data_IF_936082407748
#
_entry.id   IF_936082407748
#
_cell.length_a   1.000
_cell.length_b   1.000
_cell.length_c   1.000
_cell.angle_alpha   90.00
_cell.angle_beta   90.00
_cell.angle_gamma   90.00
#
_symmetry.space_group_name_H-M   'P 1'
#
loop_
_entity.id
_entity.type
_entity.pdbx_description
1 polymer ?
#
# COMPACT_ATOMS: atom_id res chain seq x y z
N UNK A 1 -16.40 -4.23 7.88
CA UNK A 1 -16.06 -2.69 8.02
C UNK A 1 -17.23 -2.15 7.58
N UNK A 2 -18.11 -1.46 8.66
CA UNK A 2 -19.24 -0.74 7.79
C UNK A 2 -18.65 0.25 7.43
N UNK A 3 -19.31 1.08 6.48
CA UNK A 3 -18.73 2.37 5.84
C UNK A 3 -17.13 2.75 5.71
N UNK A 4 -16.36 2.41 5.99
CA UNK A 4 -15.45 2.44 5.06
C UNK A 4 -15.06 2.77 3.73
N UNK A 5 -16.31 2.72 2.90
CA UNK A 5 -16.06 2.99 0.96
C UNK A 5 -16.59 4.63 1.33
N UNK A 6 -17.70 4.92 1.74
CA UNK A 6 -17.81 6.53 2.32
C UNK A 6 -16.35 7.23 2.38
N UNK A 7 -15.24 6.99 3.18
CA UNK A 7 -14.34 7.77 3.41
C UNK A 7 -13.17 7.62 2.50
N UNK A 8 -12.72 5.87 1.38
CA UNK A 8 -12.23 6.10 0.59
C UNK A 8 -12.84 6.89 -0.79
N UNK A 9 -14.12 6.72 -1.54
CA UNK A 9 -14.85 7.54 -2.09
C UNK A 9 -14.41 9.19 -1.97
N UNK A 10 -14.52 9.97 -0.81
CA UNK A 10 -14.23 10.81 -0.38
C UNK A 10 -12.80 11.45 -0.21
N UNK A 11 -11.84 10.38 -0.74
CA UNK A 11 -10.60 10.46 -0.32
C UNK A 11 -9.77 10.59 -2.16
N UNK A 12 -10.73 9.69 -2.55
CA UNK A 12 -10.58 9.85 -4.08
C UNK A 12 -11.03 10.89 -4.87
N UNK A 13 -12.21 11.52 -4.55
CA UNK A 13 -12.54 12.57 -5.20
C UNK A 13 -11.84 13.92 -4.95
N UNK A 14 -10.62 13.89 -3.86
CA UNK A 14 -10.10 14.95 -3.52
C UNK A 14 -8.98 14.72 -4.39
N UNK A 15 -8.28 13.29 -4.62
CA UNK A 15 -7.57 13.12 -5.12
C UNK A 15 -7.51 13.84 -6.32
N UNK A 16 -8.28 13.42 -7.24
CA UNK A 16 -8.82 14.22 -8.30
C UNK A 16 -9.09 14.88 -8.47
N UNK A 17 -9.56 15.80 -7.45
CA UNK A 17 -9.86 17.25 -7.69
C UNK A 17 -8.01 17.79 -8.11
N UNK A 18 -7.29 17.40 -6.98
CA UNK A 18 -6.11 17.89 -7.11
C UNK A 18 -5.13 17.34 -8.52
N UNK A 19 -5.41 16.18 -9.16
CA UNK A 19 -5.13 15.47 -10.71
C UNK A 19 -5.01 16.42 -11.41
N UNK A 20 -6.46 17.68 -11.56
CA UNK A 20 -7.35 18.38 -12.18
C UNK A 20 -6.11 19.56 -12.25
N UNK A 21 -5.88 19.90 -10.87
CA UNK A 21 -4.51 21.13 -10.94
C UNK A 21 -3.09 21.01 -10.99
N UNK A 22 -2.56 19.49 -10.87
CA UNK A 22 -1.40 18.94 -11.09
C UNK A 22 -1.81 17.55 -12.42
N UNK A 23 -1.00 18.61 -13.68
CA UNK A 23 -1.44 17.24 -14.52
C UNK A 23 0.07 15.88 -14.59
N UNK A 24 1.28 16.71 -13.49
CA UNK A 24 2.27 16.02 -13.40
C UNK A 24 2.08 14.76 -12.65
N UNK A 25 1.69 14.93 -11.25
CA UNK A 25 0.93 14.51 -10.29
C UNK A 25 0.03 13.53 -11.00
N UNK A 26 -0.87 13.73 -12.18
CA UNK A 26 -2.38 12.71 -12.59
C UNK A 26 -1.66 11.43 -13.14
N UNK A 27 0.11 12.15 -14.26
CA UNK A 27 0.48 11.11 -14.45
C UNK A 27 1.19 10.02 -14.21
N UNK A 28 1.99 10.45 -12.99
CA UNK A 28 2.82 9.45 -12.59
C UNK A 28 2.09 8.54 -11.62
N UNK A 29 0.54 9.28 -11.25
CA UNK A 29 0.27 8.45 -10.45
C UNK A 29 -0.75 7.39 -11.20
N UNK A 30 -1.13 8.06 -12.34
CA UNK A 30 -1.81 6.89 -13.61
C UNK A 30 -0.73 5.54 -13.99
N UNK A 31 0.32 5.81 -14.47
CA UNK A 31 1.52 5.53 -14.56
C UNK A 31 2.07 4.35 -13.49
N UNK A 32 2.14 4.84 -11.66
CA UNK A 32 2.32 3.99 -10.86
C UNK A 32 0.78 2.59 -10.84
N UNK A 33 -0.62 3.31 -11.17
CA UNK A 33 -1.62 2.19 -11.08
C UNK A 33 -1.41 0.85 -11.96
N UNK A 34 -1.16 2.10 -13.23
CA UNK A 34 -0.95 0.59 -14.40
C UNK A 34 0.15 -0.35 -14.38
N UNK A 35 1.38 -0.25 -13.64
CA UNK A 35 2.33 -0.78 -13.43
C UNK A 35 2.18 -1.62 -12.46
N UNK A 36 1.17 -1.52 -11.22
CA UNK A 36 0.85 -2.14 -9.97
C UNK A 36 0.07 -3.36 -10.57
N UNK A 37 -1.15 -3.32 -11.69
CA UNK A 37 -2.02 -3.94 -12.72
C UNK A 37 -1.24 -4.84 -14.04
N UNK A 38 0.15 -4.29 -14.23
CA UNK A 38 0.83 -5.02 -14.87
C UNK A 38 1.75 -6.59 -14.54
N UNK A 39 2.10 -6.00 -13.19
CA UNK A 39 2.60 -6.90 -11.79
C UNK A 39 1.89 -7.97 -11.75
N UNK A 40 0.75 -8.08 -11.72
CA UNK A 40 -0.77 -8.97 -11.17
C UNK A 40 -0.38 -8.45 -9.56
N UNK A 41 -0.33 -7.17 -9.11
CA UNK A 41 -0.17 -6.37 -7.92
C UNK A 41 -1.68 -6.36 -7.39
N UNK A 42 -2.56 -6.03 -8.36
CA UNK A 42 -3.87 -5.65 -8.17
C UNK A 42 -4.84 -5.85 -9.15
N UNK A 43 -5.99 -6.80 -8.95
CA UNK A 43 -6.93 -7.37 -10.05
C UNK A 43 -7.95 -6.31 -10.56
N UNK A 44 -8.84 -6.05 -11.60
CA UNK A 44 -9.91 -5.42 -11.15
C UNK A 44 -11.63 -6.33 -10.62
N UNK A 45 -11.80 -5.93 -9.79
CA UNK A 45 -12.92 -6.85 -9.23
C UNK A 45 -14.46 -6.50 -9.91
N UNK A 46 -14.48 -7.59 -10.30
CA UNK A 46 -15.86 -8.25 -11.11
C UNK A 46 -16.93 -7.88 -10.57
N UNK A 47 -17.96 -7.50 -11.37
CA UNK A 47 -19.22 -6.72 -11.73
C UNK A 47 -19.94 -7.69 -10.40
N UNK A 48 -19.84 -8.81 -10.43
CA UNK A 48 -20.70 -9.87 -9.62
C UNK A 48 -20.22 -9.85 -8.17
N UNK A 49 -19.09 -9.44 -7.90
CA UNK A 49 -18.31 -9.73 -6.91
C UNK A 49 -18.40 -8.40 -5.97
N UNK A 50 -18.69 -7.21 -6.71
CA UNK A 50 -18.54 -5.55 -5.51
C UNK A 50 -19.49 -5.85 -4.46
N UNK A 51 -20.31 -7.01 -4.69
CA UNK A 51 -21.46 -6.97 -3.62
C UNK A 51 -20.89 -7.84 -2.15
N UNK A 52 -19.24 -8.67 -2.24
CA UNK A 52 -19.20 -9.21 -1.32
C UNK A 52 -18.21 -8.27 0.01
N UNK A 53 -18.79 -8.54 0.80
CA UNK A 53 -18.13 -8.01 2.50
C UNK A 53 -16.23 -7.69 1.96
N UNK A 54 -16.30 -6.61 2.08
CA UNK A 54 -14.81 -6.47 1.78
C UNK A 54 -14.90 -4.71 2.21
N UNK A 55 -13.45 -4.55 2.75
CA UNK A 55 -12.64 -3.11 3.38
C UNK A 55 -12.15 -2.11 2.17
N UNK A 56 -12.43 -0.80 2.16
CA UNK A 56 -12.36 0.10 1.03
C UNK A 56 -11.29 1.08 2.00
N UNK A 57 -9.95 1.11 1.29
CA UNK A 57 -8.67 2.11 1.71
C UNK A 57 -8.98 3.27 0.79
N UNK A 58 -8.30 3.82 1.46
CA UNK A 58 -8.22 5.52 0.98
C UNK A 58 -7.32 5.20 0.40
N UNK A 59 -6.36 5.96 -0.54
CA UNK A 59 -5.49 5.80 -0.98
C UNK A 59 -4.88 7.44 -1.33
N UNK A 60 -4.00 7.62 -1.30
CA UNK A 60 -2.89 9.11 -2.17
C UNK A 60 -1.43 9.25 -2.86
N UNK A 61 -1.26 9.49 -3.83
CA UNK A 61 0.53 9.43 -3.90
C UNK A 61 0.67 10.49 -2.98
N UNK A 62 2.14 10.26 -2.47
CA UNK A 62 3.08 10.79 -2.04
C UNK A 62 4.34 11.11 -2.66
N UNK A 63 4.60 12.40 -3.10
CA UNK A 63 6.39 12.52 -3.65
C UNK A 63 7.57 12.96 -2.57
N UNK A 64 8.71 12.40 -2.58
CA UNK A 64 9.95 13.35 -2.14
C UNK A 64 10.94 13.65 -3.67
N UNK A 65 10.53 12.40 -4.97
CA UNK A 65 11.41 12.44 -6.11
C UNK A 65 10.16 11.54 -7.21
N UNK A 66 10.31 10.14 -6.80
CA UNK A 66 8.94 9.07 -7.48
C UNK A 66 7.96 9.57 -6.87
N UNK A 67 6.36 9.03 -7.65
CA UNK A 67 5.48 8.74 -6.58
C UNK A 67 5.66 7.56 -6.08
N UNK A 68 4.73 7.17 -5.01
CA UNK A 68 4.46 6.12 -4.14
C UNK A 68 3.00 6.45 -3.89
N UNK A 69 2.22 5.58 -3.97
CA UNK A 69 0.67 5.36 -4.02
C UNK A 69 0.66 4.82 -2.18
N UNK A 70 0.14 5.07 -1.63
CA UNK A 70 0.12 4.83 -0.08
C UNK A 70 -1.77 4.18 0.27
N UNK A 71 -1.95 3.21 0.58
CA UNK A 71 -2.91 2.43 0.68
C UNK A 71 -3.09 2.70 2.49
N UNK A 72 -4.21 3.13 2.62
CA UNK A 72 -4.33 3.59 4.45
C UNK A 72 -5.02 2.74 4.58
N UNK A 73 -4.17 1.92 5.76
CA UNK A 73 -4.97 0.51 6.20
C UNK A 73 -5.72 0.57 7.63
N UNK A 74 -4.59 1.89 8.44
CA UNK A 74 -4.94 2.64 9.51
C UNK A 74 -5.62 3.47 9.58
N UNK A 75 -6.47 4.12 8.50
CA UNK A 75 -7.82 4.80 8.38
C UNK A 75 -9.16 4.06 9.38
N UNK A 76 -9.87 4.42 10.45
CA UNK A 76 -10.35 4.10 11.07
C UNK A 76 -11.95 4.08 10.37
N UNK A 77 -12.76 3.08 10.58
CA UNK A 77 -14.18 3.38 9.95
C UNK A 77 -14.96 3.74 10.62
N UNK A 78 -16.53 4.28 10.35
CA UNK A 78 -17.64 5.11 11.20
C UNK A 78 -17.21 4.15 12.82
N UNK A 79 -17.08 2.92 12.76
CA UNK A 79 -17.11 1.59 13.91
C UNK A 79 -15.96 1.71 14.70
N UNK A 80 -14.94 2.65 14.39
CA UNK A 80 -13.65 3.29 15.07
C UNK A 80 -12.52 2.48 15.05
N UNK A 81 -13.11 0.65 14.25
CA UNK A 81 -11.84 0.20 13.62
C UNK A 81 -11.18 0.26 12.69
N UNK A 82 -9.66 0.52 12.45
CA UNK A 82 -9.28 -0.06 11.56
C UNK A 82 -8.93 -0.98 10.97
N UNK A 83 -8.13 -1.54 9.38
CA UNK A 83 -8.49 -2.74 8.92
C UNK A 83 -7.12 -3.09 9.44
N UNK A 84 -6.16 -2.71 10.23
CA UNK A 84 -4.96 -3.15 10.79
C UNK A 84 -5.21 -3.42 12.27
N UNK A 85 -6.42 -3.38 13.09
CA UNK A 85 -6.83 -3.87 14.24
C UNK A 85 -7.95 -4.81 14.12
N UNK A 86 -8.30 -5.62 12.67
CA UNK A 86 -9.39 -6.60 12.33
C UNK A 86 -8.03 -7.42 11.72
N UNK A 87 -7.03 -7.15 10.90
CA UNK A 87 -5.83 -8.43 10.94
C UNK A 87 -5.03 -9.22 11.83
N UNK A 88 -4.91 -9.98 11.73
CA UNK A 88 -3.94 -11.11 12.79
C UNK A 88 -2.62 -10.70 12.18
N UNK A 89 -1.47 -10.24 13.04
CA UNK A 89 -0.63 -9.68 12.58
C UNK A 89 0.38 -10.47 11.93
N UNK A 90 -0.23 -12.02 12.45
CA UNK A 90 1.02 -12.99 11.77
C UNK A 90 2.51 -13.17 13.31
N UNK A 91 3.14 -14.32 12.95
CA UNK A 91 4.45 -14.29 13.27
C UNK A 91 5.54 -13.73 12.64
N UNK A 92 6.35 -13.12 13.51
CA UNK A 92 7.99 -12.77 13.19
C UNK A 92 8.35 -13.11 12.50
N UNK A 93 8.07 -13.35 10.73
CA UNK A 93 9.37 -13.58 9.99
C UNK A 93 10.48 -13.18 9.85
N UNK A 94 11.12 -12.18 10.39
CA UNK A 94 12.07 -11.95 10.01
C UNK A 94 13.51 -12.02 11.67
N UNK A 95 14.42 -12.45 10.94
CA UNK A 95 15.68 -12.68 11.81
C UNK A 95 15.65 -11.24 12.80
N UNK A 96 15.97 -11.27 13.88
CA UNK A 96 16.85 -10.03 14.89
C UNK A 96 17.69 -9.31 13.88
N UNK A 97 17.79 -7.91 13.36
CA UNK A 97 19.05 -7.39 12.31
C UNK A 97 20.11 -7.53 13.56
N UNK A 98 19.97 -7.73 14.84
CA UNK A 98 21.47 -7.80 15.74
C UNK A 98 22.12 -8.95 15.65
N UNK A 99 21.27 -10.26 15.50
CA UNK A 99 21.83 -11.38 15.49
C UNK A 99 22.54 -11.42 14.19
N UNK A 100 21.72 -11.16 13.06
CA UNK A 100 22.20 -11.04 11.75
C UNK A 100 23.55 -9.96 11.65
N UNK A 101 23.54 -9.33 11.97
CA UNK A 101 25.10 -8.62 12.16
C UNK A 101 26.04 -8.82 12.49
N UNK A 102 26.04 -9.58 13.91
CA UNK A 102 26.50 -10.39 15.16
C UNK A 102 27.11 -11.09 14.00
N UNK A 103 26.20 -12.33 13.14
CA UNK A 103 27.32 -13.34 12.55
C UNK A 103 27.78 -12.98 11.63
N UNK A 104 27.40 -11.34 10.74
CA UNK A 104 28.09 -11.45 9.92
C UNK A 104 29.42 -11.11 10.10
N UNK A 105 29.69 -10.46 11.48
CA UNK A 105 31.52 -10.07 12.08
C UNK A 105 32.09 -11.55 12.02
N UNK A 106 31.46 -12.47 11.93
CA UNK A 106 32.53 -14.14 12.28
C UNK A 106 33.13 -14.40 11.17
N UNK A 107 32.31 -13.87 9.50
CA UNK A 107 32.83 -13.93 8.45
C UNK A 107 33.88 -12.93 7.83
N UNK A 108 34.92 -13.36 6.83
CA UNK A 108 35.82 -12.25 6.18
C UNK A 108 35.10 -11.60 5.50
N UNK A 109 34.10 -12.06 4.60
CA UNK A 109 33.30 -11.50 3.55
C UNK A 109 31.89 -11.36 3.85
N UNK A 110 31.43 -10.11 3.62
CA UNK A 110 29.25 -10.52 3.68
C UNK A 110 29.10 -9.58 1.94
N UNK A 111 28.19 -10.42 1.64
CA UNK A 111 27.38 -9.63 0.89
C UNK A 111 25.95 -8.98 0.95
N UNK A 112 25.62 -8.00 0.42
CA UNK A 112 24.55 -7.20 0.32
C UNK A 112 23.98 -6.95 -0.77
N UNK A 113 22.44 -6.77 -1.17
CA UNK A 113 21.78 -6.28 -2.54
C UNK A 113 20.08 -6.05 -1.98
N UNK A 114 20.02 -5.48 -2.56
CA UNK A 114 18.78 -4.64 -2.47
C UNK A 114 17.36 -5.60 -3.10
N UNK A 115 16.13 -5.64 -2.23
CA UNK A 115 15.54 -6.45 -3.61
C UNK A 115 14.34 -5.82 -3.52
N UNK A 116 14.41 -5.06 -5.10
CA UNK A 116 13.34 -3.90 -5.18
C UNK A 116 11.90 -5.14 -5.34
N UNK A 117 11.26 -4.18 -4.99
CA UNK A 117 9.52 -4.68 -4.88
C UNK A 117 9.21 -5.74 -3.74
N UNK A 118 10.18 -6.39 -2.96
CA UNK A 118 9.69 -7.32 -1.95
C UNK A 118 8.53 -7.35 -1.57
N UNK A 119 7.50 -6.58 -0.83
CA UNK A 119 6.22 -6.81 -0.38
C UNK A 119 4.72 -6.27 -1.50
N UNK A 120 5.47 -5.82 -2.63
CA UNK A 120 4.43 -5.93 -3.52
C UNK A 120 5.00 -6.83 -5.16
#
# INVERSE_FOLDING_TARGET
>A
MSNSRYAAQSCLVRSEARFRKDPKLYDAYSKFMQEYVQLDHMELIPKGQISRPGAYLPHHGVFPNEIRVVFNASHRSSGGLSLNDLLLPGPKLQADITVVLSNWRCFRFAGTTDVEKMFR
#
